data_IF_125059954719
#
_entry.id   IF_125059954719
#
_cell.length_a   1.000
_cell.length_b   1.000
_cell.length_c   1.000
_cell.angle_alpha   90.00
_cell.angle_beta   90.00
_cell.angle_gamma   90.00
#
_symmetry.space_group_name_H-M   'P 1'
#
loop_
_entity.id
_entity.type
_entity.pdbx_description
1 polymer ?
#
# COMPACT_ATOMS: atom_id res chain seq x y z
N UNK A 1 -8.72 -2.31 8.48
CA UNK A 1 -9.82 -2.68 9.52
C UNK A 1 -10.60 -4.38 9.55
N UNK A 2 -10.94 -4.55 8.29
CA UNK A 2 -11.86 -5.65 8.23
C UNK A 2 -11.23 -6.94 7.95
N UNK A 3 -9.99 -7.27 7.74
CA UNK A 3 -8.90 -8.01 7.69
C UNK A 3 -8.65 -8.39 9.25
N UNK A 4 -8.37 -7.70 9.57
CA UNK A 4 -8.18 -7.43 11.21
C UNK A 4 -9.10 -8.21 12.43
N UNK A 5 -10.62 -7.53 12.00
CA UNK A 5 -11.62 -7.74 12.69
C UNK A 5 -11.97 -9.25 12.30
N UNK A 6 -11.93 -9.60 11.77
CA UNK A 6 -12.21 -11.15 11.09
C UNK A 6 -10.85 -12.05 11.82
N UNK A 7 -9.88 -11.89 11.68
CA UNK A 7 -9.25 -12.88 12.66
C UNK A 7 -9.44 -12.45 14.29
N UNK A 8 -9.88 -11.44 14.91
CA UNK A 8 -10.31 -11.87 15.71
C UNK A 8 -12.05 -12.55 16.21
N UNK A 9 -12.97 -12.30 14.71
CA UNK A 9 -14.73 -12.65 15.23
C UNK A 9 -14.70 -13.66 14.44
N UNK A 10 -14.04 -14.13 13.21
CA UNK A 10 -14.23 -15.39 12.10
C UNK A 10 -13.45 -16.64 12.53
N UNK A 11 -12.87 -16.45 13.70
CA UNK A 11 -11.42 -17.55 14.15
C UNK A 11 -12.27 -18.52 15.54
N UNK A 12 -13.13 -18.18 16.31
CA UNK A 12 -13.13 -18.62 17.53
C UNK A 12 -14.24 -19.72 17.65
N UNK A 13 -15.02 -19.76 16.44
CA UNK A 13 -16.16 -21.27 16.78
C UNK A 13 -16.39 -22.35 15.60
N UNK A 14 -15.35 -21.79 14.73
CA UNK A 14 -15.77 -22.77 13.60
C UNK A 14 -14.42 -23.54 13.04
N UNK A 15 -14.86 -24.85 13.20
CA UNK A 15 -14.17 -25.98 13.43
C UNK A 15 -13.62 -25.85 11.28
N UNK A 16 -13.40 -24.71 10.71
CA UNK A 16 -13.33 -24.82 8.93
C UNK A 16 -12.51 -24.91 8.70
N UNK A 17 -11.08 -24.24 8.97
CA UNK A 17 -9.64 -24.03 8.48
C UNK A 17 -8.94 -23.64 10.06
N UNK A 18 -8.00 -23.90 10.31
CA UNK A 18 -6.76 -23.53 11.10
C UNK A 18 -6.43 -21.98 11.03
N UNK A 19 -5.98 -21.18 12.43
CA UNK A 19 -6.36 -19.71 12.50
C UNK A 19 -4.81 -19.33 11.49
N UNK A 20 -3.80 -19.64 11.32
CA UNK A 20 -2.70 -19.40 10.22
C UNK A 20 -3.51 -19.89 8.77
N UNK A 21 -4.05 -20.51 8.45
CA UNK A 21 -4.49 -20.61 7.49
C UNK A 21 -5.86 -19.83 6.88
N UNK A 22 -6.83 -19.94 7.98
CA UNK A 22 -7.70 -18.60 7.67
C UNK A 22 -6.84 -17.54 7.11
N UNK A 23 -6.31 -16.64 7.81
CA UNK A 23 -5.29 -15.73 7.72
C UNK A 23 -4.87 -15.37 6.04
N UNK A 24 -4.12 -16.48 5.63
CA UNK A 24 -3.45 -16.51 4.24
C UNK A 24 -4.43 -16.76 3.75
N UNK A 25 -5.62 -17.52 3.38
CA UNK A 25 -6.55 -17.63 2.50
C UNK A 25 -7.40 -16.28 2.33
N UNK A 26 -7.62 -15.71 3.88
CA UNK A 26 -7.67 -14.12 3.65
C UNK A 26 -6.93 -12.90 2.87
N UNK A 27 -5.58 -12.89 2.91
CA UNK A 27 -4.98 -12.22 2.25
C UNK A 27 -5.02 -12.64 0.61
N UNK A 28 -4.88 -13.58 0.44
CA UNK A 28 -4.73 -14.23 -0.34
C UNK A 28 -6.15 -13.68 -1.69
N UNK A 29 -7.38 -14.28 -0.88
CA UNK A 29 -8.62 -13.75 -1.63
C UNK A 29 -8.94 -12.26 -1.57
N UNK A 30 -8.24 -11.15 -0.62
CA UNK A 30 -8.17 -9.95 -1.09
C UNK A 30 -7.26 -9.59 -2.31
N UNK A 31 -5.82 -10.47 -2.37
CA UNK A 31 -4.91 -9.65 -3.64
C UNK A 31 -6.20 -9.97 -4.70
N UNK A 32 -6.41 -11.43 -4.84
CA UNK A 32 -6.79 -12.37 -5.82
C UNK A 32 -7.32 -11.16 -7.02
N UNK A 33 -8.30 -10.14 -6.90
CA UNK A 33 -9.12 -9.26 -7.87
C UNK A 33 -8.18 -8.70 -8.00
N UNK A 34 -6.78 -8.04 -7.65
CA UNK A 34 -5.89 -7.21 -8.32
C UNK A 34 -5.81 -7.97 -10.01
N UNK A 35 -5.37 -9.62 -9.45
CA UNK A 35 -4.94 -9.53 -11.04
C UNK A 35 -6.56 -10.18 -11.96
N UNK A 36 -7.06 -10.62 -11.24
CA UNK A 36 -8.69 -10.53 -12.20
C UNK A 36 -9.14 -9.46 -12.69
N UNK A 37 -9.30 -8.31 -12.11
CA UNK A 37 -10.50 -7.23 -12.84
C UNK A 37 -9.22 -6.32 -12.70
N UNK A 38 -7.77 -5.90 -12.41
CA UNK A 38 -7.71 -4.44 -12.91
C UNK A 38 -7.43 -4.02 -14.15
N UNK A 39 -7.27 -4.87 -15.04
CA UNK A 39 -7.58 -4.30 -16.53
C UNK A 39 -9.10 -3.68 -17.08
N UNK A 40 -9.97 -4.60 -16.12
CA UNK A 40 -11.59 -4.36 -16.39
C UNK A 40 -11.70 -2.92 -15.70
N UNK A 41 -10.90 -2.65 -14.56
CA UNK A 41 -11.19 -1.24 -14.06
C UNK A 41 -10.42 0.04 -14.77
N UNK A 42 -9.27 -0.09 -15.58
CA UNK A 42 -8.62 0.23 -16.13
C UNK A 42 -9.71 1.33 -17.79
N UNK A 43 -10.12 0.37 -18.35
CA UNK A 43 -11.03 0.38 -19.14
C UNK A 43 -12.60 0.85 -18.02
N UNK A 44 -12.87 0.67 -17.70
CA UNK A 44 -14.11 1.16 -16.75
C UNK A 44 -14.02 2.40 -16.50
N UNK A 45 -12.71 2.96 -16.04
CA UNK A 45 -12.02 4.17 -15.70
C UNK A 45 -11.82 5.26 -16.81
N UNK A 46 -12.00 4.77 -18.24
CA UNK A 46 -11.62 5.29 -19.41
C UNK A 46 -13.16 5.45 -20.00
N UNK A 47 -13.91 4.51 -19.84
CA UNK A 47 -15.33 4.62 -20.15
C UNK A 47 -16.37 5.55 -20.00
N UNK A 48 -16.33 5.84 -18.49
CA UNK A 48 -17.49 6.58 -17.50
C UNK A 48 -16.83 7.54 -16.89
N UNK A 49 -17.32 8.61 -16.44
CA UNK A 49 -17.48 9.80 -15.88
C UNK A 49 -16.73 8.99 -14.48
N UNK A 50 -15.22 9.44 -14.14
CA UNK A 50 -14.80 8.70 -12.86
C UNK A 50 -15.42 8.95 -11.84
N UNK A 51 -16.04 10.65 -11.88
CA UNK A 51 -16.47 11.01 -10.20
C UNK A 51 -18.03 10.24 -10.00
N UNK A 52 -18.14 9.66 -11.14
CA UNK A 52 -19.86 8.84 -11.38
C UNK A 52 -19.41 7.74 -11.01
N UNK A 53 -18.36 6.77 -11.16
CA UNK A 53 -17.15 5.91 -11.10
C UNK A 53 -17.40 5.48 -9.94
N UNK A 54 -17.06 6.16 -8.94
CA UNK A 54 -15.94 6.24 -7.84
C UNK A 54 -17.47 6.37 -6.94
N UNK A 55 -18.77 6.83 -7.22
CA UNK A 55 -19.66 6.81 -6.53
C UNK A 55 -20.39 5.75 -6.37
N UNK A 56 -20.46 5.31 -7.49
CA UNK A 56 -21.08 3.25 -7.55
C UNK A 56 -20.04 2.49 -7.18
N UNK A 57 -19.20 2.69 -7.12
CA UNK A 57 -18.01 1.66 -6.53
C UNK A 57 -18.23 1.88 -4.93
N UNK A 58 -18.58 3.38 -3.98
CA UNK A 58 -18.47 3.29 -2.72
C UNK A 58 -19.64 2.99 -2.59
N UNK A 59 -20.82 3.25 -3.22
CA UNK A 59 -21.95 2.44 -2.69
C UNK A 59 -21.98 1.08 -2.85
N UNK A 60 -21.04 0.30 -3.73
CA UNK A 60 -20.82 -0.81 -3.68
C UNK A 60 -20.39 -1.59 -2.03
N UNK A 61 -19.31 -0.78 -1.91
CA UNK A 61 -18.85 -0.52 -0.10
C UNK A 61 -19.95 -0.68 0.58
N UNK A 62 -20.49 -0.31 0.58
CA UNK A 62 -21.79 0.08 2.02
C UNK A 62 -22.19 -1.51 2.05
N UNK A 63 -22.57 -1.84 0.48
CA UNK A 63 -23.57 -3.29 0.33
C UNK A 63 -22.41 -4.21 0.63
N UNK A 64 -21.64 -4.19 0.51
CA UNK A 64 -20.24 -5.05 0.89
C UNK A 64 -20.23 -5.43 2.60
N UNK A 65 -19.78 -3.78 3.19
CA UNK A 65 -19.91 -3.38 4.63
C UNK A 65 -21.37 -4.16 5.26
N UNK A 66 -22.66 -3.91 4.61
CA UNK A 66 -23.76 -4.00 5.14
C UNK A 66 -23.95 -5.85 5.49
N UNK A 67 -23.42 -6.45 4.51
CA UNK A 67 -23.12 -8.25 4.46
C UNK A 67 -22.35 -8.30 5.33
N UNK A 68 -20.51 -7.84 5.51
CA UNK A 68 -20.07 -7.96 6.41
C UNK A 68 -20.33 -7.76 8.12
N UNK A 69 -21.33 -6.68 7.95
CA UNK A 69 -21.96 -6.48 9.53
C UNK A 69 -22.51 -7.64 9.78
N UNK A 70 -23.55 -8.16 8.94
CA UNK A 70 -24.21 -8.97 9.03
C UNK A 70 -23.31 -10.71 9.37
N UNK A 71 -22.36 -10.90 8.97
CA UNK A 71 -21.48 -11.82 8.94
C UNK A 71 -20.84 -12.07 10.75
N UNK A 72 -20.50 -10.81 10.71
CA UNK A 72 -20.09 -10.56 11.78
C UNK A 72 -20.87 -10.87 13.13
N UNK A 73 -22.33 -10.41 13.17
CA UNK A 73 -23.69 -10.78 13.64
C UNK A 73 -23.61 -12.40 14.11
N UNK A 74 -23.50 -13.06 12.65
CA UNK A 74 -23.87 -14.42 13.07
C UNK A 74 -22.82 -14.97 13.17
N UNK A 75 -21.35 -14.71 13.12
CA UNK A 75 -19.89 -15.16 13.17
C UNK A 75 -19.59 -16.36 12.22
N UNK A 76 -19.81 -15.76 11.20
CA UNK A 76 -19.70 -16.64 9.62
C UNK A 76 -18.39 -16.38 8.99
N UNK A 77 -17.22 -17.52 9.22
CA UNK A 77 -16.07 -16.98 8.56
C UNK A 77 -15.72 -17.13 7.04
N UNK A 78 -16.77 -17.71 6.72
CA UNK A 78 -17.01 -18.03 4.98
C UNK A 78 -17.64 -16.89 4.39
N UNK A 79 -18.50 -15.93 5.04
CA UNK A 79 -19.81 -15.05 4.57
C UNK A 79 -18.57 -13.63 4.55
N UNK A 80 -17.13 -13.99 5.88
CA UNK A 80 -16.51 -12.85 5.94
C UNK A 80 -15.47 -12.74 4.92
N UNK A 81 -15.04 -13.72 4.71
CA UNK A 81 -13.88 -14.29 3.73
C UNK A 81 -14.97 -13.79 2.41
N UNK A 82 -15.94 -14.38 1.91
CA UNK A 82 -17.31 -13.49 0.83
C UNK A 82 -16.55 -12.14 0.65
N UNK A 83 -16.94 -11.29 1.88
CA UNK A 83 -16.91 -10.36 1.85
C UNK A 83 -15.44 -9.41 2.01
N UNK A 84 -14.27 -10.20 2.23
CA UNK A 84 -12.92 -9.53 2.11
C UNK A 84 -12.59 -9.63 0.50
N UNK A 85 -12.76 -10.91 -0.34
CA UNK A 85 -12.50 -10.93 -2.13
C UNK A 85 -13.10 -9.75 -2.53
N UNK A 86 -14.97 -9.09 -2.07
CA UNK A 86 -15.51 -8.06 -3.07
C UNK A 86 -14.90 -7.21 -2.26
N UNK A 87 -14.09 -6.91 -1.27
CA UNK A 87 -13.45 -5.65 -0.41
C UNK A 87 -12.46 -5.48 -1.56
N UNK A 88 -11.24 -6.53 -1.87
CA UNK A 88 -10.06 -6.68 -2.53
C UNK A 88 -10.82 -6.05 -4.07
N UNK A 89 -12.11 -6.56 -4.62
CA UNK A 89 -13.18 -6.39 -6.21
C UNK A 89 -13.30 -4.58 -6.19
N UNK A 90 -13.84 -4.83 -5.39
CA UNK A 90 -13.94 -2.89 -5.08
C UNK A 90 -12.45 -1.83 -4.50
N UNK A 91 -11.48 -2.24 -3.91
CA UNK A 91 -10.48 -1.89 -3.86
C UNK A 91 -9.57 -1.49 -5.28
N UNK A 92 -9.50 -2.96 -5.99
CA UNK A 92 -9.06 -3.40 -7.34
C UNK A 92 -9.74 -1.98 -8.49
N UNK A 93 -11.29 -1.94 -8.61
CA UNK A 93 -12.47 -0.71 -9.52
C UNK A 93 -11.74 0.43 -8.79
N UNK A 94 -11.45 0.66 -7.29
CA UNK A 94 -11.04 2.26 -7.30
C UNK A 94 -9.24 2.45 -7.16
N UNK A 95 -8.45 1.61 -7.41
CA UNK A 95 -7.63 2.13 -7.10
C UNK A 95 -6.93 2.70 -8.23
N UNK A 96 -7.25 2.08 -9.96
CA UNK A 96 -6.72 3.20 -10.97
C UNK A 96 -7.27 4.43 -11.15
N UNK A 97 -8.88 4.14 -10.95
CA UNK A 97 -9.62 5.22 -10.62
C UNK A 97 -9.32 6.84 -9.84
N UNK A 98 -8.92 6.48 -8.67
CA UNK A 98 -8.11 7.47 -7.52
C UNK A 98 -6.42 8.14 -8.28
N UNK A 99 -5.76 7.60 -8.80
CA UNK A 99 -4.61 8.41 -9.59
C UNK A 99 -4.75 8.46 -10.56
N UNK A 100 -5.66 8.15 -11.78
CA UNK A 100 -5.87 8.59 -13.11
C UNK A 100 -7.17 9.89 -13.04
N UNK A 101 -7.63 10.08 -11.68
CA UNK A 101 -8.48 11.48 -11.68
C UNK A 101 -7.84 12.79 -11.31
N UNK A 102 -6.36 12.48 -10.85
CA UNK A 102 -5.97 13.35 -10.32
C UNK A 102 -5.68 14.72 -10.95
N UNK A 103 -5.02 14.16 -12.61
CA UNK A 103 -4.58 15.01 -13.71
C UNK A 103 -5.49 15.83 -14.09
N UNK A 104 -6.91 15.27 -13.99
CA UNK A 104 -8.03 16.00 -14.50
C UNK A 104 -8.47 17.24 -13.31
N UNK A 105 -8.14 17.08 -12.20
CA UNK A 105 -8.57 18.14 -10.96
C UNK A 105 -7.28 18.93 -11.13
N UNK A 106 -6.14 18.17 -11.19
CA UNK A 106 -4.78 19.51 -11.12
C UNK A 106 -4.19 19.61 -11.96
N UNK A 107 -3.54 20.85 -11.97
CA UNK A 107 -2.27 21.08 -13.38
C UNK A 107 -1.11 20.49 -12.70
N UNK A 108 -0.18 20.01 -13.64
CA UNK A 108 0.89 19.42 -13.54
C UNK A 108 2.14 19.91 -12.95
N UNK A 109 1.48 21.33 -11.69
CA UNK A 109 2.57 22.28 -11.05
C UNK A 109 1.99 21.30 -9.10
N UNK A 110 0.59 21.26 -9.53
CA UNK A 110 -0.24 20.27 -7.90
C UNK A 110 -0.17 18.95 -8.12
N UNK A 111 0.56 18.27 -8.99
CA UNK A 111 0.06 17.10 -9.05
C UNK A 111 1.11 16.09 -7.94
N UNK A 112 2.35 16.56 -8.03
CA UNK A 112 3.12 16.24 -6.90
C UNK A 112 2.26 16.08 -5.59
N UNK A 113 1.94 17.34 -5.15
CA UNK A 113 1.06 17.75 -4.33
C UNK A 113 -0.22 16.88 -3.94
N UNK A 114 -0.27 16.54 -5.07
CA UNK A 114 -1.64 15.53 -5.17
C UNK A 114 -1.95 14.40 -4.75
N UNK A 115 -0.55 13.60 -4.72
CA UNK A 115 0.01 12.58 -4.81
C UNK A 115 0.29 12.11 -3.25
N UNK A 116 1.46 13.40 -3.15
CA UNK A 116 1.77 13.10 -2.25
C UNK A 116 0.54 12.92 -0.74
N UNK A 117 -0.31 14.55 -1.24
CA UNK A 117 -1.73 13.78 0.40
C UNK A 117 -2.45 12.78 0.27
N UNK A 118 -2.37 11.66 -0.74
CA UNK A 118 -3.19 10.36 -1.17
C UNK A 118 -2.33 9.13 -0.61
N UNK A 119 -0.59 9.40 -0.73
CA UNK A 119 0.04 8.62 -0.06
C UNK A 119 -0.61 8.47 1.00
N UNK A 120 -0.21 10.09 1.71
CA UNK A 120 -0.48 10.01 3.16
C UNK A 120 -1.82 9.88 3.82
N UNK A 121 -2.97 10.20 3.32
CA UNK A 121 -3.90 9.19 3.44
C UNK A 121 -4.33 8.49 3.83
N UNK A 122 -3.65 7.54 2.54
CA UNK A 122 -3.55 5.94 2.25
C UNK A 122 -3.41 5.39 3.53
N UNK A 123 -1.73 5.70 3.59
CA UNK A 123 -1.08 4.98 5.21
C UNK A 123 -1.37 5.47 6.63
N UNK A 124 -2.15 6.76 6.56
CA UNK A 124 -2.44 7.18 7.58
C UNK A 124 -4.28 6.45 7.95
N UNK A 125 -5.19 6.36 6.70
CA UNK A 125 -6.00 5.22 6.69
C UNK A 125 -5.85 4.19 7.10
N UNK A 126 -4.73 3.32 6.46
CA UNK A 126 -4.18 1.72 6.76
C UNK A 126 -4.04 1.92 8.49
N UNK A 127 -3.25 2.88 8.99
CA UNK A 127 -2.69 2.64 10.41
C UNK A 127 -4.47 3.08 11.48
N UNK A 128 -4.90 3.89 11.30
CA UNK A 128 -6.46 3.79 11.33
C UNK A 128 -7.29 3.05 11.55
N UNK A 129 -7.30 2.22 10.73
CA UNK A 129 -7.96 1.05 10.26
C UNK A 129 -7.14 -0.14 10.83
N UNK A 130 -5.87 -0.32 11.57
CA UNK A 130 -5.09 -1.50 11.94
C UNK A 130 -5.27 -1.03 13.19
N UNK A 131 -5.68 0.19 13.71
CA UNK A 131 -5.50 0.31 15.66
C UNK A 131 -7.04 0.35 16.02
N UNK A 132 -8.08 0.63 14.93
CA UNK A 132 -9.31 0.15 15.29
C UNK A 132 -9.45 -0.90 15.05
N UNK A 133 -9.38 -2.00 13.82
CA UNK A 133 -9.30 -3.32 14.18
C UNK A 133 -8.62 -4.11 15.08
N UNK A 134 -7.67 -3.54 16.21
CA UNK A 134 -7.53 -4.11 16.80
C UNK A 134 -8.24 -3.86 18.09
N UNK A 135 -8.58 -3.20 18.15
CA UNK A 135 -9.12 -2.06 19.50
C UNK A 135 -11.02 -2.36 19.76
N UNK A 136 -11.36 -3.05 18.83
CA UNK A 136 -12.30 -3.97 18.48
C UNK A 136 -12.27 -5.00 19.48
N UNK A 137 -11.45 -5.90 19.66
CA UNK A 137 -11.43 -6.97 19.75
C UNK A 137 -11.97 -7.42 21.14
N UNK A 138 -12.70 -8.19 21.38
CA UNK A 138 -13.85 -8.32 22.10
C UNK A 138 -14.90 -7.73 22.46
N UNK A 139 -15.15 -6.73 21.54
CA UNK A 139 -16.49 -5.79 21.39
C UNK A 139 -17.56 -6.39 20.85
N UNK A 140 -18.88 -6.71 21.23
CA UNK A 140 -19.53 -7.22 20.66
C UNK A 140 -20.02 -7.04 19.00
N UNK A 141 -20.20 -7.95 18.89
CA UNK A 141 -20.02 -8.21 16.91
C UNK A 141 -21.12 -7.29 15.96
N UNK A 142 -22.12 -6.57 17.13
CA UNK A 142 -22.98 -5.58 16.23
C UNK A 142 -22.58 -4.26 16.28
N UNK A 143 -21.52 -3.70 17.04
CA UNK A 143 -20.95 -2.41 17.32
C UNK A 143 -19.56 -3.05 15.75
N UNK A 144 -18.78 -3.89 15.85
CA UNK A 144 -17.84 -4.30 14.98
C UNK A 144 -18.50 -3.34 13.72
N UNK A 145 -20.30 -4.41 13.25
CA UNK A 145 -20.63 -4.25 11.83
C UNK A 145 -21.00 -2.88 11.92
N UNK A 146 -21.14 -2.09 13.03
CA UNK A 146 -22.28 -0.76 13.05
C UNK A 146 -20.99 0.63 12.41
N UNK A 147 -19.61 0.08 12.91
CA UNK A 147 -18.28 1.12 12.54
C UNK A 147 -17.71 0.64 11.14
N UNK A 148 -17.76 -0.74 10.88
CA UNK A 148 -17.52 -0.26 9.45
C UNK A 148 -18.43 0.11 8.39
N UNK A 149 -19.53 -0.46 8.77
CA UNK A 149 -20.40 0.26 7.87
C UNK A 149 -20.78 2.08 8.07
N UNK A 150 -20.71 2.55 9.20
CA UNK A 150 -20.10 4.09 9.49
C UNK A 150 -19.15 4.80 8.78
N UNK A 151 -17.71 3.42 8.78
CA UNK A 151 -16.23 4.08 7.70
C UNK A 151 -16.97 4.19 6.04
N UNK A 152 -17.73 3.26 5.65
CA UNK A 152 -18.59 3.11 4.44
C UNK A 152 -18.87 4.20 3.94
N UNK A 153 -19.95 4.39 4.58
CA UNK A 153 -21.22 5.39 4.50
C UNK A 153 -20.21 7.12 4.67
N UNK A 154 -18.98 7.40 5.49
CA UNK A 154 -18.66 8.78 5.45
C UNK A 154 -18.13 8.33 4.04
N UNK A 155 -16.94 7.44 3.84
CA UNK A 155 -16.54 7.36 2.34
C UNK A 155 -17.17 7.70 1.41
N UNK A 156 -18.85 7.36 1.22
CA UNK A 156 -19.80 7.59 0.31
C UNK A 156 -20.00 8.74 0.72
N UNK A 157 -19.78 9.59 1.42
CA UNK A 157 -20.56 11.21 1.54
C UNK A 157 -19.51 12.03 1.05
N UNK A 158 -18.37 11.61 1.14
CA UNK A 158 -16.83 12.11 0.55
C UNK A 158 -17.36 12.23 -0.98
N UNK A 159 -17.89 10.76 -1.06
CA UNK A 159 -17.15 10.98 -2.71
C UNK A 159 -18.47 11.92 -3.67
N UNK A 160 -19.74 11.87 -2.63
CA UNK A 160 -20.46 12.57 -3.62
C UNK A 160 -20.06 14.39 -4.10
N UNK A 161 -18.93 14.62 -3.23
CA UNK A 161 -18.84 15.96 -3.85
C UNK A 161 -17.09 16.13 -4.55
N UNK A 162 -17.13 14.85 -5.59
CA UNK A 162 -15.92 14.54 -6.21
C UNK A 162 -17.00 15.39 -7.70
N UNK A 163 -15.82 16.65 -8.50
CA UNK A 163 -16.77 16.85 -9.63
C UNK A 163 -16.90 16.03 -10.70
N UNK A 164 -17.77 16.26 -11.47
CA UNK A 164 -17.71 15.62 -12.75
C UNK A 164 -16.68 15.72 -13.97
N UNK A 165 -16.10 14.29 -14.52
CA UNK A 165 -15.31 14.58 -15.01
C UNK A 165 -15.43 13.69 -16.33
N UNK A 166 -15.41 14.26 -17.73
CA UNK A 166 -16.06 13.58 -18.76
C UNK A 166 -15.01 11.97 -18.94
N UNK A 167 -16.20 11.53 -19.45
CA UNK A 167 -15.04 9.90 -19.85
C UNK A 167 -14.15 10.18 -21.24
N UNK A 168 -13.01 9.74 -21.41
CA UNK A 168 -12.03 9.76 -22.18
C UNK A 168 -12.47 9.21 -23.48
N UNK A 169 -12.45 7.94 -23.29
CA UNK A 169 -12.77 6.98 -24.23
C UNK A 169 -14.06 6.46 -24.12
N UNK A 170 -15.46 6.79 -24.20
CA UNK A 170 -17.04 6.76 -23.87
C UNK A 170 -17.03 5.48 -24.95
N UNK A 171 -16.89 5.65 -26.33
CA UNK A 171 -17.34 4.19 -27.21
C UNK A 171 -16.27 3.56 -27.32
N UNK A 172 -15.39 3.05 -26.49
CA UNK A 172 -14.64 1.67 -26.39
C UNK A 172 -15.75 0.46 -25.72
N UNK A 173 -14.79 -0.52 -26.51
CA UNK A 173 -16.11 -1.55 -26.21
C UNK A 173 -14.86 -2.69 -24.96
N UNK A 174 -15.81 -2.48 -23.67
CA UNK A 174 -14.89 -3.48 -22.88
C UNK A 174 -14.34 -4.60 -23.24
N UNK A 175 -13.36 -5.49 -22.98
CA UNK A 175 -12.70 -6.84 -23.22
C UNK A 175 -13.11 -7.15 -22.29
N UNK A 176 -14.09 -8.20 -22.00
CA UNK A 176 -14.48 -9.35 -20.69
C UNK A 176 -13.55 -10.72 -20.26
N UNK A 177 -12.41 -10.51 -21.41
CA UNK A 177 -11.77 -11.76 -21.19
C UNK A 177 -10.28 -11.45 -20.56
N UNK A 178 -10.42 -11.34 -19.52
CA UNK A 178 -9.32 -11.15 -18.23
C UNK A 178 -7.97 -11.47 -18.86
N UNK A 179 -7.85 -12.73 -19.40
CA UNK A 179 -6.82 -12.83 -19.76
C UNK A 179 -6.17 -11.97 -20.97
N UNK A 180 -6.68 -11.80 -21.92
CA UNK A 180 -6.67 -11.11 -22.76
C UNK A 180 -6.19 -9.90 -22.69
N UNK A 181 -7.27 -9.09 -22.05
CA UNK A 181 -7.06 -7.60 -21.32
C UNK A 181 -6.02 -7.38 -20.80
N UNK A 182 -5.69 -8.30 -19.38
CA UNK A 182 -4.63 -8.07 -19.01
C UNK A 182 -3.24 -8.12 -19.75
N UNK A 183 -3.01 -9.07 -20.62
CA UNK A 183 -2.10 -9.26 -21.55
C UNK A 183 -1.59 -8.46 -22.20
N UNK A 184 -2.75 -7.44 -23.10
CA UNK A 184 -2.86 -6.15 -23.87
C UNK A 184 -2.34 -5.09 -23.12
N UNK A 185 -3.22 -5.17 -21.72
CA UNK A 185 -2.73 -3.89 -20.72
C UNK A 185 -0.78 -4.18 -20.60
N UNK A 186 -0.25 -4.83 -19.68
CA UNK A 186 0.83 -4.71 -19.91
C UNK A 186 1.69 -5.23 -20.70
N UNK A 187 1.30 -5.39 -22.15
CA UNK A 187 2.65 -5.14 -23.31
C UNK A 187 2.32 -3.64 -23.91
N UNK A 188 1.23 -2.98 -23.42
CA UNK A 188 0.95 -1.32 -23.55
C UNK A 188 1.96 -0.70 -22.70
N UNK A 189 1.93 -1.23 -21.40
CA UNK A 189 2.25 -0.35 -20.58
C UNK A 189 4.45 -0.44 -20.81
N UNK A 190 4.22 -2.53 -20.90
CA UNK A 190 5.94 -1.97 -21.17
C UNK A 190 6.22 -2.08 -22.63
N UNK A 191 5.62 -0.98 -23.33
CA UNK A 191 6.06 -0.59 -24.65
C UNK A 191 6.43 1.21 -24.58
N UNK A 192 6.02 1.44 -23.09
CA UNK A 192 6.30 2.66 -22.93
C UNK A 192 7.56 2.79 -21.84
N UNK A 193 8.23 3.01 -22.13
CA UNK A 193 10.00 2.82 -21.13
C UNK A 193 9.92 3.69 -20.06
N UNK A 194 9.14 4.92 -19.86
CA UNK A 194 8.90 6.26 -18.48
C UNK A 194 8.05 5.12 -17.84
N UNK A 195 6.69 4.79 -18.54
CA UNK A 195 5.39 4.39 -17.52
C UNK A 195 6.17 2.98 -17.20
N UNK A 196 6.67 2.14 -17.63
CA UNK A 196 7.26 0.32 -16.78
C UNK A 196 8.31 0.78 -15.85
N UNK A 197 9.11 1.94 -16.13
CA UNK A 197 10.19 2.08 -15.15
C UNK A 197 9.51 2.69 -14.21
N UNK A 198 8.62 3.77 -14.26
CA UNK A 198 7.64 4.00 -13.19
C UNK A 198 6.44 3.10 -12.06
N UNK A 199 6.35 2.22 -12.76
CA UNK A 199 5.69 0.69 -12.57
C UNK A 199 6.59 -0.30 -11.51
N UNK A 200 7.55 -0.42 -12.42
CA UNK A 200 8.64 -1.26 -11.57
C UNK A 200 9.13 -0.51 -10.06
N UNK A 201 9.60 0.56 -9.88
CA UNK A 201 9.75 1.64 -9.39
C UNK A 201 8.46 1.39 -8.14
N UNK A 202 7.70 1.72 -8.52
CA UNK A 202 6.15 1.72 -7.62
C UNK A 202 6.23 0.22 -6.86
N UNK A 203 6.14 -0.94 -7.86
CA UNK A 203 6.16 -1.98 -7.52
C UNK A 203 7.45 -2.63 -6.22
N UNK A 204 8.05 -2.06 -6.90
CA UNK A 204 9.16 -2.28 -5.64
C UNK A 204 8.60 -1.73 -3.79
N UNK A 205 8.30 -0.48 -4.08
CA UNK A 205 7.93 0.22 -2.74
C UNK A 205 6.62 -0.66 -2.16
N UNK A 206 5.86 -1.26 -2.82
CA UNK A 206 5.00 -2.32 -2.48
C UNK A 206 5.15 -3.62 -2.16
N UNK A 207 6.42 -3.95 -2.83
CA UNK A 207 7.41 -5.32 -2.45
C UNK A 207 7.67 -4.80 -0.47
N UNK A 208 8.41 -3.87 -0.65
CA UNK A 208 9.49 -3.62 0.55
C UNK A 208 8.32 -3.45 1.68
N UNK A 209 7.25 -2.80 0.84
CA UNK A 209 5.96 -2.21 2.18
C UNK A 209 5.38 -3.72 2.74
N UNK A 210 5.47 -4.79 1.72
CA UNK A 210 4.69 -5.34 2.30
C UNK A 210 5.69 -7.01 3.09
N UNK A 211 6.61 -7.15 2.79
CA UNK A 211 7.71 -7.44 3.80
C UNK A 211 7.63 -7.16 5.36
N UNK A 212 8.19 -5.21 5.41
CA UNK A 212 8.03 -4.55 6.49
C UNK A 212 6.81 -4.72 7.22
N UNK A 213 5.78 -4.30 6.65
CA UNK A 213 4.51 -4.82 7.34
C UNK A 213 3.58 -6.29 8.00
N UNK A 214 3.92 -7.15 7.12
CA UNK A 214 3.60 -8.61 7.26
C UNK A 214 4.37 -9.36 8.51
N UNK A 215 6.02 -8.56 8.82
CA UNK A 215 7.23 -9.18 9.46
C UNK A 215 6.62 -8.41 10.67
N UNK A 216 6.41 -7.06 10.65
CA UNK A 216 6.34 -6.29 11.99
C UNK A 216 6.10 -6.76 13.19
N UNK A 217 4.82 -7.57 13.47
CA UNK A 217 4.43 -7.94 14.50
C UNK A 217 5.12 -9.33 15.00
N UNK A 218 5.40 -10.21 14.23
CA UNK A 218 6.50 -11.24 14.69
C UNK A 218 7.87 -10.05 15.21
N UNK A 219 8.68 -9.84 14.13
CA UNK A 219 9.68 -8.84 14.54
C UNK A 219 9.45 -7.90 15.87
N UNK A 220 8.74 -7.36 16.32
CA UNK A 220 8.30 -6.58 17.68
C UNK A 220 8.54 -7.54 18.37
N UNK A 221 7.77 -8.83 18.51
CA UNK A 221 7.70 -9.67 19.80
C UNK A 221 8.98 -10.23 19.49
N UNK A 222 9.77 -10.46 18.72
CA UNK A 222 11.31 -11.76 19.11
C UNK A 222 11.94 -10.97 19.18
N UNK A 223 12.49 -9.77 18.48
CA UNK A 223 13.71 -8.35 18.62
C UNK A 223 13.21 -7.70 19.11
N UNK A 224 12.07 -7.11 19.65
CA UNK A 224 11.85 -5.68 20.63
C UNK A 224 11.57 -6.11 21.84
N UNK A 225 10.63 -7.88 22.04
CA UNK A 225 10.00 -8.04 22.82
C UNK A 225 9.13 -7.48 23.96
N UNK A 226 8.15 -7.04 22.57
CA UNK A 226 7.01 -6.14 22.50
C UNK A 226 5.59 -6.83 22.48
N UNK A 227 4.76 -6.57 23.59
CA UNK A 227 3.78 -6.86 22.57
C UNK A 227 2.82 -5.85 21.95
N UNK A 228 1.37 -6.01 21.56
CA UNK A 228 0.53 -5.54 20.49
C UNK A 228 0.45 -4.14 20.10
N UNK A 229 0.77 -3.72 21.79
CA UNK A 229 0.96 -1.67 22.15
C UNK A 229 2.43 -1.44 21.39
N UNK A 230 3.43 -2.10 21.57
CA UNK A 230 4.66 -1.87 21.02
C UNK A 230 4.70 -2.05 19.36
N UNK A 231 4.03 -3.01 18.78
CA UNK A 231 3.71 -3.01 17.37
C UNK A 231 3.10 -2.26 16.85
N UNK A 232 1.42 -1.66 17.66
CA UNK A 232 1.32 -0.28 17.08
C UNK A 232 1.87 0.87 17.30
N UNK A 233 2.86 1.06 18.07
CA UNK A 233 3.32 1.87 17.99
C UNK A 233 4.70 2.10 17.04
N UNK A 234 5.22 0.95 16.90
CA UNK A 234 6.13 1.04 15.40
C UNK A 234 5.31 1.11 14.43
N UNK A 235 4.17 0.17 14.36
CA UNK A 235 3.34 0.62 12.84
C UNK A 235 3.25 2.45 12.82
N UNK A 236 2.46 3.05 14.17
CA UNK A 236 2.01 4.66 13.84
C UNK A 236 3.47 4.81 12.77
N UNK A 237 4.62 4.98 13.54
CA UNK A 237 5.74 5.22 13.39
C UNK A 237 6.48 5.35 11.86
N UNK A 238 5.94 4.22 11.23
CA UNK A 238 6.29 3.91 10.14
C UNK A 238 5.26 4.55 9.21
N UNK A 239 3.90 4.23 9.35
CA UNK A 239 2.97 5.58 8.75
C UNK A 239 2.86 6.65 8.97
N UNK A 240 3.02 7.49 9.71
CA UNK A 240 3.25 9.01 10.29
C UNK A 240 4.64 9.14 9.49
N UNK A 241 5.81 9.00 9.18
CA UNK A 241 7.02 8.43 8.69
C UNK A 241 7.06 8.94 7.22
N UNK A 242 6.04 8.07 6.44
CA UNK A 242 5.57 7.66 5.40
C UNK A 242 4.80 9.20 4.67
N UNK A 243 3.98 9.39 5.79
CA UNK A 243 2.81 10.69 5.69
C UNK A 243 3.54 12.04 5.37
N UNK A 244 4.75 12.13 6.40
CA UNK A 244 5.66 12.93 6.45
C UNK A 244 6.48 13.53 5.58
N UNK A 245 7.44 12.32 4.78
CA UNK A 245 8.24 11.89 4.11
C UNK A 245 7.60 12.78 2.39
N UNK A 246 6.57 12.12 2.39
CA UNK A 246 5.14 12.42 1.34
C UNK A 246 5.04 13.83 1.08
N UNK A 247 4.86 14.50 2.14
CA UNK A 247 4.04 15.82 2.04
C UNK A 247 5.77 16.63 2.00
N UNK A 248 6.58 16.37 2.88
CA UNK A 248 7.78 17.31 2.76
C UNK A 248 8.39 16.60 1.41
N UNK A 249 8.36 15.71 0.87
CA UNK A 249 8.97 15.19 -0.58
C UNK A 249 8.27 16.48 -1.69
N UNK A 250 6.83 16.51 -1.64
CA UNK A 250 5.97 17.27 -2.32
C UNK A 250 6.49 18.47 -2.39
N UNK A 251 6.84 19.19 -1.01
CA UNK A 251 7.12 20.92 -0.72
C UNK A 251 8.71 20.80 -1.28
N UNK A 252 9.53 19.94 -1.17
CA UNK A 252 11.28 20.23 -2.00
C UNK A 252 11.38 20.03 -3.39
N UNK A 253 9.99 19.40 -3.95
CA UNK A 253 10.11 19.43 -5.35
C UNK A 253 9.28 20.66 -5.80
N UNK A 254 9.29 21.45 -5.69
CA UNK A 254 8.84 23.13 -5.64
C UNK A 254 7.66 22.81 -7.11
N UNK A 255 6.68 22.36 -6.85
CA UNK A 255 6.02 22.10 -8.38
C UNK A 255 6.25 21.21 -9.41
N UNK A 256 7.39 20.82 -8.86
CA UNK A 256 7.91 20.12 -10.17
C UNK A 256 8.35 18.83 -9.80
N UNK A 257 8.40 17.61 -10.68
CA UNK A 257 8.62 16.16 -11.13
C UNK A 257 10.00 16.50 -11.19
N UNK A 258 10.76 15.79 -9.96
CA UNK A 258 11.95 15.69 -9.36
C UNK A 258 12.89 14.46 -9.09
N UNK A 259 13.00 13.61 -10.21
CA UNK A 259 13.26 11.99 -10.27
C UNK A 259 14.37 11.80 -9.17
N UNK A 260 15.51 12.89 -8.71
CA UNK A 260 16.59 12.50 -7.86
C UNK A 260 15.93 12.19 -6.20
N UNK A 261 14.84 13.02 -6.43
CA UNK A 261 14.45 12.73 -4.81
C UNK A 261 13.81 11.00 -4.59
N UNK A 262 13.71 10.26 -5.75
CA UNK A 262 13.68 8.79 -5.49
C UNK A 262 15.09 8.29 -5.36
N UNK A 263 16.08 8.61 -5.69
CA UNK A 263 17.62 8.34 -5.67
C UNK A 263 17.54 8.02 -3.98
N UNK A 264 17.36 9.47 -3.58
CA UNK A 264 17.41 9.85 -2.12
C UNK A 264 16.67 8.95 -1.19
N UNK A 265 15.45 8.64 -1.71
CA UNK A 265 14.45 7.93 -0.80
C UNK A 265 15.16 6.68 -1.12
N UNK A 266 15.73 5.75 -1.73
CA UNK A 266 16.32 4.66 -2.30
C UNK A 266 17.59 4.56 -1.20
N UNK A 267 18.03 5.50 -1.09
CA UNK A 267 19.58 5.31 -0.13
C UNK A 267 19.26 5.51 1.27
N UNK A 268 18.22 6.38 1.83
CA UNK A 268 17.60 6.76 2.76
C UNK A 268 16.84 5.03 3.05
N UNK A 269 16.17 4.73 2.18
CA UNK A 269 16.06 3.28 2.60
C UNK A 269 16.61 2.27 3.06
N UNK A 270 17.85 2.33 2.25
CA UNK A 270 18.71 0.96 2.20
C UNK A 270 19.30 1.29 3.56
N UNK A 271 20.06 2.62 4.12
CA UNK A 271 20.77 3.10 5.09
C UNK A 271 19.93 2.79 6.29
N UNK A 272 18.84 2.85 6.29
CA UNK A 272 17.54 2.78 7.39
C UNK A 272 17.62 1.47 7.64
N UNK A 273 17.49 0.38 6.88
CA UNK A 273 17.18 -0.79 7.06
C UNK A 273 18.32 -1.71 7.29
N UNK A 274 19.49 -1.38 6.71
CA UNK A 274 20.83 -1.76 7.36
C UNK A 274 20.86 -1.33 9.12
N UNK A 275 20.42 -0.02 9.43
CA UNK A 275 20.63 0.28 10.34
C UNK A 275 19.88 -0.69 11.68
N UNK A 276 18.26 -0.22 11.03
CA UNK A 276 17.54 -1.23 11.93
C UNK A 276 18.09 -3.22 11.94
N UNK A 277 18.34 -3.76 11.03
CA UNK A 277 19.29 -4.88 10.62
C UNK A 277 20.03 -4.69 12.28
N UNK A 278 21.24 -3.80 12.13
CA UNK A 278 22.55 -3.46 13.05
C UNK A 278 21.94 -3.33 14.50
N UNK A 279 20.92 -2.49 14.90
CA UNK A 279 20.09 -2.07 16.01
C UNK A 279 19.77 -3.50 16.40
N UNK A 280 19.40 -4.19 15.88
CA UNK A 280 18.76 -5.30 16.25
C UNK A 280 19.19 -6.96 16.41
N UNK A 281 20.55 -7.12 15.52
CA UNK A 281 21.17 -8.23 15.46
C UNK A 281 21.39 -8.74 16.85
N UNK A 282 21.07 -9.79 17.31
CA UNK A 282 21.47 -11.11 18.30
C UNK A 282 20.23 -10.46 19.63
N UNK A 283 19.36 -9.41 19.33
CA UNK A 283 18.16 -9.01 20.33
C UNK A 283 17.17 -10.42 20.18
N UNK A 284 16.94 -11.28 21.11
CA UNK A 284 15.71 -12.22 21.11
C UNK A 284 15.47 -12.14 22.38
N UNK A 285 13.93 -11.96 22.34
CA UNK A 285 13.22 -11.70 23.55
C UNK A 285 12.04 -12.59 23.69
N UNK A 286 11.91 -13.81 24.93
CA UNK A 286 11.03 -14.62 25.16
C UNK A 286 9.92 -13.82 25.82
N UNK A 287 10.00 -13.07 26.53
CA UNK A 287 9.02 -11.98 27.25
C UNK A 287 8.38 -10.97 26.09
N UNK A 288 6.77 -10.83 26.46
CA UNK A 288 5.86 -9.75 25.59
C UNK A 288 6.09 -9.04 26.94
N UNK A 289 6.65 -8.21 26.66
CA UNK A 289 6.45 -6.68 27.25
C UNK A 289 5.95 -5.17 27.14
N UNK A 290 4.98 -4.26 27.49
CA UNK A 290 4.08 -3.06 27.25
C UNK A 290 5.19 -1.90 27.07
N UNK A 291 4.46 -1.38 26.51
CA UNK A 291 5.33 0.28 25.89
C UNK A 291 5.47 0.76 26.73
N UNK A 292 5.72 0.85 28.32
CA UNK A 292 6.18 1.72 29.38
C UNK A 292 7.63 0.92 29.57
N UNK A 293 7.47 -0.75 29.09
CA UNK A 293 8.81 -1.10 29.27
C UNK A 293 9.77 -1.17 28.35
N UNK A 294 9.08 -0.88 27.19
CA UNK A 294 9.84 -0.67 25.88
C UNK A 294 10.54 0.47 25.33
N UNK A 295 9.97 1.60 26.14
CA UNK A 295 10.31 2.68 26.20
C UNK A 295 11.45 3.49 27.36
N UNK A 296 11.26 2.46 27.85
CA UNK A 296 12.82 2.48 29.41
C UNK A 296 14.13 1.84 28.92
N UNK A 297 13.90 1.17 27.66
CA UNK A 297 15.05 0.42 27.04
C UNK A 297 15.92 1.64 26.30
N UNK A 298 17.20 1.91 26.33
CA UNK A 298 18.18 2.72 25.25
C UNK A 298 18.28 2.65 24.14
N UNK A 299 17.74 1.81 23.62
CA UNK A 299 17.77 0.99 22.31
C UNK A 299 16.48 1.00 21.72
N UNK A 300 15.33 1.26 22.10
CA UNK A 300 13.80 1.66 22.03
C UNK A 300 14.28 3.04 21.00
N UNK A 301 14.69 4.38 21.53
CA UNK A 301 14.75 6.00 20.55
C UNK A 301 15.17 5.42 19.69
N UNK A 302 16.41 4.87 19.06
CA UNK A 302 17.24 4.83 17.74
C UNK A 302 16.66 3.71 16.69
N UNK A 303 15.72 2.50 17.15
CA UNK A 303 14.98 2.10 16.66
C UNK A 303 13.93 3.09 16.08
N UNK A 304 12.96 3.29 17.41
CA UNK A 304 11.88 4.26 16.81
C UNK A 304 12.39 5.42 15.73
N UNK A 305 13.44 6.09 16.07
CA UNK A 305 13.78 6.82 14.85
C UNK A 305 13.88 6.16 13.75
N UNK A 306 14.36 5.24 13.39
CA UNK A 306 14.78 4.58 12.46
C UNK A 306 13.73 3.87 11.61
N UNK A 307 12.29 3.02 12.52
CA UNK A 307 11.13 2.66 11.87
C UNK A 307 10.70 4.00 10.98
N UNK A 308 10.61 5.18 11.81
CA UNK A 308 10.38 6.83 11.14
C UNK A 308 10.58 6.97 10.06
N UNK A 309 12.29 6.94 9.37
CA UNK A 309 12.98 7.31 8.56
C UNK A 309 12.90 6.40 7.43
N UNK A 310 12.87 5.27 7.65
CA UNK A 310 12.11 4.20 6.56
C UNK A 310 10.98 4.57 6.07
N UNK A 311 9.76 4.85 7.07
CA UNK A 311 8.37 5.31 6.38
C UNK A 311 8.69 6.63 6.04
N UNK A 312 9.64 7.31 6.26
CA UNK A 312 9.81 9.28 5.54
C UNK A 312 10.43 9.07 4.16
N UNK A 313 11.51 7.84 4.07
CA UNK A 313 12.04 7.87 2.97
C UNK A 313 11.45 6.78 1.91
N UNK A 314 10.43 6.06 2.61
CA UNK A 314 9.38 5.77 1.55
C UNK A 314 8.63 6.35 0.79
N UNK A 315 8.11 7.62 1.68
CA UNK A 315 7.40 8.71 0.63
C UNK A 315 8.15 9.32 -0.40
N UNK A 316 9.54 9.57 0.02
CA UNK A 316 10.25 10.33 -0.73
C UNK A 316 10.41 9.47 -2.20
N UNK A 317 10.85 8.25 -1.97
CA UNK A 317 10.64 7.13 -3.19
C UNK A 317 9.25 7.36 -3.67
N UNK A 318 8.36 6.85 -3.67
CA UNK A 318 6.79 6.35 -3.80
C UNK A 318 6.09 7.56 -4.61
N UNK A 319 6.29 9.10 -3.83
CA UNK A 319 5.76 10.13 -4.56
C UNK A 319 6.08 10.45 -6.21
N UNK A 320 7.26 10.92 -6.32
CA UNK A 320 7.37 11.20 -7.41
C UNK A 320 7.16 10.10 -8.70
N UNK A 321 7.54 8.78 -8.56
CA UNK A 321 7.64 8.05 -9.17
C UNK A 321 5.91 7.76 -9.30
N UNK A 322 4.74 7.80 -8.86
CA UNK A 322 3.53 8.01 -8.86
C UNK A 322 3.13 9.22 -9.61
N UNK A 323 4.01 10.18 -9.55
CA UNK A 323 3.63 11.50 -10.52
C UNK A 323 3.81 11.57 -11.78
N UNK A 324 5.30 10.50 -11.89
CA UNK A 324 6.02 10.21 -13.19
C UNK A 324 4.90 9.39 -14.07
N UNK A 325 4.69 8.19 -13.60
CA UNK A 325 3.80 7.50 -13.99
C UNK A 325 2.29 8.41 -14.90
N UNK A 326 1.84 9.18 -13.58
CA UNK A 326 0.50 9.77 -14.34
C UNK A 326 1.21 11.01 -15.94
N UNK A 327 1.97 11.41 -15.53
CA UNK A 327 2.76 12.60 -16.37
C UNK A 327 3.21 11.91 -17.55
N UNK A 328 4.16 10.91 -17.46
CA UNK A 328 4.77 10.03 -18.82
C UNK A 328 2.98 9.07 -19.66
N UNK A 329 2.56 9.03 -19.31
CA UNK A 329 0.94 8.56 -19.64
C UNK A 329 0.21 9.68 -20.33
N UNK A 330 0.09 9.05 -21.67
CA UNK A 330 -0.85 9.98 -22.40
C UNK A 330 -2.46 9.61 -21.25
N UNK A 331 -3.28 10.98 -21.70
CA UNK A 331 -4.56 11.22 -21.03
C UNK A 331 -5.82 9.43 -21.05
N UNK A 332 -5.40 9.05 -22.47
CA UNK A 332 -6.45 8.15 -22.88
C UNK A 332 -5.65 6.79 -22.05
N UNK A 333 -4.40 6.78 -22.06
CA UNK A 333 -3.81 5.55 -21.25
C UNK A 333 -3.28 5.44 -19.89
N UNK A 334 -3.84 6.48 -19.16
CA UNK A 334 -3.68 6.70 -17.81
C UNK A 334 -4.15 6.02 -16.77
N UNK A 335 -5.23 5.38 -17.34
CA UNK A 335 -6.12 4.97 -15.74
C UNK A 335 -5.56 3.22 -16.31
N UNK A 336 -4.87 3.01 -17.99
CA UNK A 336 -4.80 1.45 -18.21
C UNK A 336 -2.90 1.54 -17.09
N UNK A 337 -2.26 2.41 -17.47
CA UNK A 337 -0.74 2.57 -16.93
C UNK A 337 -1.31 2.56 -14.82
N UNK A 338 -1.93 2.90 -14.75
CA UNK A 338 -2.60 2.82 -13.19
C UNK A 338 -2.90 1.16 -12.65
N UNK A 339 -3.67 0.76 -13.76
CA UNK A 339 -4.41 -0.67 -13.94
C UNK A 339 -3.38 -1.38 -13.95
N UNK A 340 -2.13 -1.55 -15.00
CA UNK A 340 -0.63 -2.21 -15.29
C UNK A 340 -0.12 -2.14 -13.76
N UNK A 341 0.33 -1.18 -13.38
CA UNK A 341 0.30 -0.75 -11.70
C UNK A 341 0.32 -1.73 -10.59
N UNK A 342 -1.08 -1.82 -10.70
CA UNK A 342 -1.83 -2.49 -10.04
C UNK A 342 -1.54 -3.90 -10.11
N UNK A 343 -1.31 -4.39 -11.22
CA UNK A 343 -1.00 -6.13 -11.07
C UNK A 343 -0.15 -6.19 -10.78
N UNK A 344 1.31 -5.22 -11.74
CA UNK A 344 2.66 -5.47 -11.18
C UNK A 344 2.92 -5.32 -9.97
N UNK A 345 2.19 -5.06 -8.90
CA UNK A 345 2.02 -4.18 -7.50
C UNK A 345 2.04 -5.69 -7.35
N UNK A 346 0.88 -6.56 -7.31
CA UNK A 346 0.26 -7.62 -6.72
C UNK A 346 1.15 -8.70 -6.77
N UNK A 347 2.12 -8.97 -8.04
CA UNK A 347 3.04 -9.57 -8.66
C UNK A 347 3.81 -9.56 -7.37
N UNK A 348 4.21 -8.39 -7.24
CA UNK A 348 5.40 -7.81 -6.36
C UNK A 348 5.20 -8.54 -5.32
N UNK A 349 4.10 -7.81 -4.70
CA UNK A 349 3.54 -8.51 -2.71
C UNK A 349 3.13 -10.09 -2.52
N UNK A 350 3.01 -10.41 -3.98
CA UNK A 350 2.84 -12.25 -3.83
C UNK A 350 4.16 -12.65 -3.58
N UNK A 351 5.34 -11.93 -4.24
CA UNK A 351 7.01 -12.45 -4.41
C UNK A 351 7.42 -12.30 -3.13
N UNK A 352 6.67 -10.96 -2.66
CA UNK A 352 7.58 -10.55 -1.18
C UNK A 352 6.81 -11.70 -0.16
N UNK A 353 5.77 -12.01 -0.33
CA UNK A 353 5.14 -13.24 0.64
C UNK A 353 5.90 -14.27 0.95
N UNK A 354 6.19 -15.15 -0.86
CA UNK A 354 6.67 -16.01 -1.25
C UNK A 354 8.36 -16.14 -0.48
N UNK A 355 9.11 -15.05 -0.85
CA UNK A 355 10.60 -14.75 -0.57
C UNK A 355 10.48 -14.88 1.24
N UNK A 356 9.75 -14.17 1.49
CA UNK A 356 9.72 -14.09 3.05
C UNK A 356 9.28 -15.77 3.52
N UNK A 357 8.32 -16.24 3.18
CA UNK A 357 8.18 -17.87 3.40
C UNK A 357 9.41 -18.67 3.55
N UNK A 358 10.35 -19.14 1.63
CA UNK A 358 11.16 -19.46 1.81
C UNK A 358 12.21 -18.89 2.65
N UNK A 359 12.86 -17.53 2.63
CA UNK A 359 13.86 -17.44 3.77
C UNK A 359 13.75 -17.88 5.30
N UNK A 360 12.43 -17.16 6.01
CA UNK A 360 12.05 -17.98 7.02
C UNK A 360 12.18 -19.61 7.51
N UNK A 361 11.95 -20.24 6.38
CA UNK A 361 11.70 -22.01 6.71
C UNK A 361 12.84 -22.13 6.62
N UNK A 362 14.24 -21.42 5.64
CA UNK A 362 15.53 -21.90 5.93
C UNK A 362 16.27 -21.42 6.26
N UNK A 363 16.24 -20.41 7.02
CA UNK A 363 17.17 -19.59 8.24
C UNK A 363 16.97 -19.04 9.17
N UNK A 364 15.24 -19.32 9.16
CA UNK A 364 14.56 -18.70 10.36
C UNK A 364 14.72 -17.03 10.87
N UNK A 365 14.77 -16.53 10.42
CA UNK A 365 15.90 -15.18 10.41
C UNK A 365 15.28 -13.90 9.95
N UNK A 366 14.55 -12.97 10.66
CA UNK A 366 13.59 -12.11 10.72
C UNK A 366 14.68 -10.75 9.74
N UNK A 367 15.34 -10.99 10.35
CA UNK A 367 16.93 -10.09 10.38
C UNK A 367 17.49 -9.90 8.70
N UNK A 368 17.87 -11.03 8.82
CA UNK A 368 18.18 -11.65 7.47
C UNK A 368 17.59 -11.25 6.06
N UNK A 369 15.81 -11.37 6.88
CA UNK A 369 14.93 -11.25 5.91
C UNK A 369 15.25 -9.31 5.32
N UNK A 370 14.75 -8.77 6.63
CA UNK A 370 15.66 -7.57 6.58
C UNK A 370 16.61 -6.79 5.36
N UNK A 371 17.48 -7.31 6.01
CA UNK A 371 18.82 -7.29 5.36
C UNK A 371 18.98 -7.07 3.83
N UNK A 372 18.65 -8.40 3.50
CA UNK A 372 17.96 -8.55 1.34
C UNK A 372 16.98 -7.47 1.72
N UNK A 373 16.05 -7.26 1.58
CA UNK A 373 15.54 -5.86 1.41
C UNK A 373 16.36 -4.79 1.45
N UNK A 374 16.45 -4.52 2.21
CA UNK A 374 17.43 -3.22 2.58
C UNK A 374 18.78 -3.41 1.33
N UNK A 375 19.42 -4.47 0.64
CA UNK A 375 20.61 -4.33 -0.02
C UNK A 375 19.78 -4.25 -1.30
N UNK A 376 18.53 -5.33 -1.47
CA UNK A 376 17.95 -5.20 -2.21
C UNK A 376 17.38 -3.56 -3.44
N UNK A 377 17.71 -2.76 -2.69
CA UNK A 377 17.07 -1.32 -2.94
C UNK A 377 18.50 -0.95 -3.85
N UNK A 378 19.63 -1.39 -3.88
CA UNK A 378 20.68 -0.74 -4.90
C UNK A 378 20.75 -2.00 -5.90
N UNK A 379 20.51 -3.08 -6.94
CA UNK A 379 19.92 -3.26 -7.98
C UNK A 379 18.97 -2.63 -8.49
N UNK A 380 18.27 -2.30 -7.52
CA UNK A 380 16.85 -1.48 -7.75
C UNK A 380 17.24 -0.23 -8.83
N UNK A 381 18.00 1.03 -7.80
CA UNK A 381 18.31 1.97 -8.36
C UNK A 381 19.14 2.00 -9.38
N UNK A 382 19.98 1.03 -9.03
CA UNK A 382 21.45 1.24 -10.45
C UNK A 382 20.13 0.72 -11.91
N UNK A 383 19.40 -0.07 -12.13
CA UNK A 383 18.35 -0.18 -13.15
C UNK A 383 17.60 0.90 -13.09
N UNK A 384 16.91 1.59 -12.42
CA UNK A 384 16.46 2.94 -12.30
C UNK A 384 16.75 3.97 -13.12
N UNK A 385 18.36 3.88 -12.72
CA UNK A 385 19.23 5.30 -13.22
C UNK A 385 19.31 4.80 -14.56
N UNK A 386 20.19 3.55 -15.06
CA UNK A 386 20.10 3.13 -16.51
C UNK A 386 18.90 3.22 -17.32
N UNK A 387 17.52 3.21 -16.80
CA UNK A 387 16.67 3.49 -17.90
C UNK A 387 16.30 4.87 -17.78
N UNK A 388 16.84 5.80 -17.22
CA UNK A 388 16.33 7.07 -16.62
C UNK A 388 17.55 7.78 -16.14
N UNK A 389 18.54 8.24 -16.68
CA UNK A 389 19.75 9.18 -16.23
C UNK A 389 18.95 10.67 -15.16
N UNK A 390 17.73 11.02 -15.25
CA UNK A 390 17.76 11.83 -14.39
C UNK A 390 17.26 11.68 -13.05
N UNK A 391 17.33 10.35 -12.67
CA UNK A 391 17.35 9.45 -10.82
C UNK A 391 18.76 10.14 -10.32
N UNK A 392 19.57 10.31 -11.50
CA UNK A 392 21.21 11.28 -10.91
C UNK A 392 20.87 12.71 -11.24
N UNK A 393 21.08 13.15 -12.58
CA UNK A 393 20.90 14.12 -12.86
C UNK A 393 20.28 15.39 -12.24
N UNK A 394 18.89 14.91 -11.53
CA UNK A 394 18.40 16.36 -11.07
C UNK A 394 18.54 16.40 -9.17
N UNK A 395 19.24 15.41 -9.08
CA UNK A 395 20.11 15.79 -7.83
C UNK A 395 21.12 16.70 -7.50
N UNK A 396 21.76 17.17 -8.99
CA UNK A 396 21.90 18.47 -9.05
C UNK A 396 21.43 19.81 -9.03
N UNK A 397 20.13 19.69 -9.30
CA UNK A 397 19.31 20.53 -9.61
C UNK A 397 18.53 21.03 -8.03
N UNK A 398 18.80 20.26 -7.53
CA UNK A 398 18.21 20.06 -5.69
C UNK A 398 19.29 20.86 -5.22
N UNK A 399 20.80 20.47 -5.21
CA UNK A 399 21.51 21.58 -4.63
C UNK A 399 21.62 22.91 -5.51
N UNK A 400 21.20 23.12 -6.30
CA UNK A 400 21.26 24.70 -6.82
C UNK A 400 19.99 25.19 -6.61
N UNK A 401 18.90 24.62 -6.07
CA UNK A 401 17.65 25.27 -5.31
C UNK A 401 17.67 25.85 -3.94
N UNK A 402 18.54 25.23 -3.26
CA UNK A 402 18.92 25.23 -1.96
C UNK A 402 20.12 26.47 -1.70
N UNK A 403 20.38 27.30 -2.63
CA UNK A 403 21.18 28.38 -2.72
C UNK A 403 20.43 29.51 -3.74
#
# INVERSE_FOLDING_TARGET
ALFVMISFYGLGKNDFLPSSQMLNLGAMLFILPYFLFSALSGQLSNKFDKAVLARWIKLLEIIIMAVAAYGFYIQSAPLLLICLFCMGTQSTLFGPLKYAILPDYLNDKELIMGNSLIESGTFIAILLGQILGTAVAGVPPYIVGGLVLLVAIGGTMTSLFMPSVAAKMPDTKIEWNIIKGTNSLIREAAANRPVFTSIIGISWFWFIGSVYTTQLPTFTQIHLGGNDNVFNLMLALFSIGIAIGSVLCAKLSHERLILGLVTIGTLGLTVCGLLLVWLTQGQRFTELNGIIWFLSQAQAYPIMLVMSAIGFFGGFFSVPLYTWLQTASSETFRAHAVAANNIINGVFMVSAAILSAVLLMLFNSITLLYLIVAVGNIPLIVYLIKREPKFIGDLTTLLKISK
#
